data_IF_891168573243
#
_entry.id   IF_891168573243
#
_cell.length_a   1.000
_cell.length_b   1.000
_cell.length_c   1.000
_cell.angle_alpha   90.00
_cell.angle_beta   90.00
_cell.angle_gamma   90.00
#
_symmetry.space_group_name_H-M   'P 1'
#
loop_
_entity.id
_entity.type
_entity.pdbx_description
1 polymer ?
#
# COMPACT_ATOMS: atom_id res chain seq x y z
N UNK A 1 -18.30 -0.37 -10.96
CA UNK A 1 -18.05 1.13 -11.82
C UNK A 1 -17.35 0.71 -12.75
N UNK A 2 -17.36 1.64 -13.56
CA UNK A 2 -16.74 0.87 -15.07
C UNK A 2 -15.09 0.64 -15.20
N UNK A 3 -14.91 -0.14 -15.96
CA UNK A 3 -13.74 -0.93 -16.19
C UNK A 3 -13.23 0.27 -16.85
N UNK A 4 -11.91 0.75 -15.90
CA UNK A 4 -10.75 1.37 -16.57
C UNK A 4 -10.20 1.23 -17.51
N UNK A 5 -9.65 0.09 -17.46
CA UNK A 5 -9.10 -0.30 -18.61
C UNK A 5 -9.52 -1.31 -19.73
N UNK A 6 -10.54 -1.45 -19.69
CA UNK A 6 -10.99 -1.85 -20.70
C UNK A 6 -11.64 -0.78 -21.37
N UNK A 7 -11.96 0.80 -20.97
CA UNK A 7 -12.34 1.54 -21.86
C UNK A 7 -10.94 2.36 -22.95
N UNK A 8 -10.03 1.96 -22.36
CA UNK A 8 -8.50 1.86 -23.29
C UNK A 8 -8.45 0.96 -24.21
N UNK A 9 -8.62 0.08 -24.49
CA UNK A 9 -8.75 -0.95 -25.54
C UNK A 9 -9.37 -0.79 -26.90
N UNK A 10 -8.96 -0.49 -27.56
CA UNK A 10 -9.50 -0.88 -29.04
C UNK A 10 -11.13 -2.06 -29.44
N UNK A 11 -11.88 -1.97 -29.69
CA UNK A 11 -12.70 -2.71 -30.34
C UNK A 11 -12.26 -4.11 -30.71
N UNK A 12 -11.38 -4.55 -31.10
CA UNK A 12 -10.80 -5.74 -31.09
C UNK A 12 -10.33 -6.52 -29.60
N UNK A 13 -9.86 -5.95 -29.25
CA UNK A 13 -9.23 -5.77 -27.46
C UNK A 13 -10.35 -6.44 -26.71
N UNK A 14 -11.38 -5.16 -26.87
CA UNK A 14 -12.87 -5.30 -26.06
C UNK A 14 -13.35 -6.44 -26.07
N UNK A 15 -12.79 -7.29 -27.50
CA UNK A 15 -14.27 -8.40 -27.76
C UNK A 15 -12.85 -8.99 -26.74
N UNK A 16 -11.70 -9.50 -27.15
CA UNK A 16 -11.07 -10.41 -26.82
C UNK A 16 -11.35 -10.13 -25.29
N UNK A 17 -10.93 -9.34 -24.52
CA UNK A 17 -11.40 -9.04 -23.16
C UNK A 17 -12.76 -9.38 -22.55
N UNK A 18 -13.98 -9.36 -23.41
CA UNK A 18 -15.04 -9.81 -22.55
C UNK A 18 -14.85 -11.35 -22.85
N UNK A 19 -14.70 -12.16 -23.76
CA UNK A 19 -15.18 -13.35 -24.20
C UNK A 19 -14.26 -13.82 -23.04
N UNK A 20 -12.57 -13.37 -22.43
CA UNK A 20 -12.01 -14.13 -21.39
C UNK A 20 -12.90 -13.79 -20.31
N UNK A 21 -13.78 -12.53 -20.07
CA UNK A 21 -14.14 -12.02 -18.69
C UNK A 21 -15.38 -13.24 -18.54
N UNK A 22 -16.32 -13.28 -19.41
CA UNK A 22 -17.32 -13.74 -19.87
C UNK A 22 -17.27 -15.56 -18.91
N UNK A 23 -16.15 -15.98 -20.02
CA UNK A 23 -15.44 -17.83 -19.93
C UNK A 23 -15.30 -17.96 -18.34
N UNK A 24 -14.78 -17.13 -17.51
CA UNK A 24 -13.95 -16.88 -16.40
C UNK A 24 -15.13 -16.50 -15.25
N UNK A 25 -16.17 -15.58 -15.60
CA UNK A 25 -17.24 -15.53 -14.61
C UNK A 25 -18.48 -16.83 -14.57
N UNK A 26 -18.47 -17.07 -15.65
CA UNK A 26 -19.27 -18.66 -15.85
C UNK A 26 -18.47 -20.08 -15.54
N UNK A 27 -17.10 -19.61 -14.76
CA UNK A 27 -16.22 -20.78 -14.48
C UNK A 27 -16.53 -22.34 -15.27
N UNK A 28 -15.84 -21.82 -16.89
CA UNK A 28 -15.55 -22.64 -17.75
C UNK A 28 -14.25 -23.23 -17.37
N UNK A 29 -13.92 -24.51 -17.59
CA UNK A 29 -13.13 -25.19 -17.79
C UNK A 29 -11.78 -24.82 -18.75
N UNK A 30 -13.18 -24.60 -19.95
CA UNK A 30 -12.03 -24.05 -21.39
C UNK A 30 -13.08 -23.46 -22.21
N UNK A 31 -12.62 -22.32 -23.31
CA UNK A 31 -13.83 -21.70 -24.05
C UNK A 31 -12.77 -21.08 -24.81
N UNK A 32 -13.37 -20.58 -26.34
CA UNK A 32 -13.22 -19.99 -27.45
C UNK A 32 -12.66 -18.45 -26.70
N UNK A 33 -11.89 -17.87 -27.39
CA UNK A 33 -11.27 -16.02 -27.28
C UNK A 33 -10.66 -16.25 -28.87
N UNK A 34 -11.15 -14.83 -29.47
CA UNK A 34 -10.26 -14.25 -30.48
C UNK A 34 -9.04 -14.62 -30.44
N UNK A 35 -8.28 -15.25 -31.80
CA UNK A 35 -6.85 -15.40 -32.25
C UNK A 35 -6.29 -14.06 -32.15
N UNK A 36 -5.31 -13.75 -31.32
CA UNK A 36 -4.62 -12.51 -31.32
C UNK A 36 -2.83 -13.07 -30.77
N UNK A 37 -2.12 -12.25 -31.04
CA UNK A 37 -0.91 -12.09 -30.61
C UNK A 37 -1.04 -12.83 -29.24
N UNK A 38 0.32 -13.26 -28.96
CA UNK A 38 0.90 -13.79 -27.32
C UNK A 38 0.95 -12.80 -26.45
N UNK A 39 1.12 -11.46 -26.62
CA UNK A 39 1.76 -10.35 -25.68
C UNK A 39 0.12 -9.58 -25.44
N UNK A 40 -0.65 -9.48 -26.43
CA UNK A 40 -2.17 -8.63 -26.28
C UNK A 40 -2.54 -9.66 -25.46
N UNK A 41 -3.11 -11.08 -25.27
CA UNK A 41 -3.65 -11.57 -24.65
C UNK A 41 -3.55 -11.95 -23.24
N UNK A 42 -1.94 -11.86 -23.05
CA UNK A 42 -1.77 -11.87 -21.38
C UNK A 42 -1.39 -10.58 -20.94
N UNK A 43 -1.26 -9.50 -21.78
CA UNK A 43 -2.27 -7.82 -21.45
C UNK A 43 -3.43 -7.75 -21.21
N UNK A 44 -4.61 -8.24 -21.86
CA UNK A 44 -5.63 -8.28 -21.84
C UNK A 44 -6.08 -8.98 -20.31
N UNK A 45 -5.71 -10.38 -20.28
CA UNK A 45 -5.99 -10.82 -19.20
C UNK A 45 -5.84 -10.33 -18.13
N UNK A 46 -4.57 -9.79 -17.85
CA UNK A 46 -3.70 -9.14 -17.31
C UNK A 46 -4.82 -7.90 -16.68
N UNK A 47 -5.00 -7.33 -17.21
CA UNK A 47 -5.95 -6.13 -17.15
C UNK A 47 -7.44 -6.01 -16.65
N UNK A 48 -7.89 -7.19 -17.26
CA UNK A 48 -8.84 -7.52 -16.66
C UNK A 48 -8.88 -7.82 -15.39
N UNK A 49 -7.83 -8.30 -14.60
CA UNK A 49 -8.15 -8.82 -13.67
C UNK A 49 -7.70 -7.21 -12.34
N UNK A 50 -7.14 -6.83 -13.13
CA UNK A 50 -7.37 -5.42 -12.55
C UNK A 50 -8.51 -4.26 -12.17
N UNK A 51 -9.32 -4.66 -13.53
CA UNK A 51 -10.67 -3.91 -14.02
C UNK A 51 -11.64 -4.90 -12.56
N UNK A 52 -11.16 -6.05 -12.31
CA UNK A 52 -12.13 -6.88 -11.55
C UNK A 52 -11.52 -7.59 -10.60
N UNK A 53 -11.62 -7.19 -9.78
CA UNK A 53 -10.65 -7.80 -8.70
C UNK A 53 -11.85 -8.43 -7.83
N UNK A 54 -13.07 -8.49 -7.63
CA UNK A 54 -13.88 -9.89 -7.43
C UNK A 54 -13.71 -10.77 -8.23
N UNK A 55 -13.34 -10.98 -9.15
CA UNK A 55 -12.79 -12.20 -9.83
C UNK A 55 -11.13 -12.63 -9.15
N UNK A 56 -11.59 -13.22 -7.70
CA UNK A 56 -10.04 -13.79 -7.33
C UNK A 56 -9.99 -15.03 -7.59
N UNK A 57 -10.09 -15.53 -7.96
CA UNK A 57 -10.41 -17.28 -8.33
C UNK A 57 -8.95 -17.89 -9.49
N UNK A 58 -9.21 -16.75 -10.17
CA UNK A 58 -8.55 -16.64 -11.82
C UNK A 58 -6.76 -16.52 -11.55
N UNK A 59 -6.01 -16.86 -11.57
CA UNK A 59 -4.61 -16.75 -11.18
C UNK A 59 -3.96 -17.02 -12.20
N UNK A 60 -3.99 -17.60 -13.58
CA UNK A 60 -3.69 -17.43 -14.65
C UNK A 60 -3.95 -18.27 -15.87
N UNK A 61 -3.62 -18.53 -17.00
CA UNK A 61 -4.23 -19.36 -17.69
C UNK A 61 -3.02 -20.06 -18.94
N UNK A 62 -3.95 -21.10 -18.98
CA UNK A 62 -3.07 -22.28 -20.52
C UNK A 62 -3.42 -21.60 -21.74
N UNK A 63 -2.91 -21.70 -22.41
CA UNK A 63 -4.10 -21.87 -23.88
C UNK A 63 -3.74 -22.66 -25.32
N UNK A 64 -4.34 -23.40 -25.88
CA UNK A 64 -4.27 -24.41 -26.87
C UNK A 64 -4.41 -23.24 -28.49
N UNK A 65 -3.88 -23.18 -29.63
CA UNK A 65 -3.87 -22.91 -30.66
C UNK A 65 -4.24 -23.88 -31.95
N UNK A 66 -4.62 -23.89 -32.63
CA UNK A 66 -4.50 -24.67 -34.05
C UNK A 66 -4.18 -23.70 -34.83
N UNK A 67 -3.39 -24.31 -36.40
CA UNK A 67 -3.11 -23.60 -37.37
C UNK A 67 -4.77 -23.29 -38.20
N UNK A 68 -4.78 -21.59 -38.21
CA UNK A 68 -5.74 -21.47 -39.41
C UNK A 68 -7.10 -21.25 -38.78
N UNK A 69 -6.87 -21.68 -36.74
CA UNK A 69 -8.23 -21.24 -36.30
C UNK A 69 -8.28 -19.90 -35.90
N UNK A 70 -8.80 -19.27 -36.38
CA UNK A 70 -9.59 -17.90 -35.80
C UNK A 70 -9.57 -17.63 -34.03
N UNK A 71 -9.72 -18.92 -33.01
CA UNK A 71 -9.77 -18.52 -32.20
C UNK A 71 -8.95 -19.42 -31.28
N UNK A 72 -8.24 -19.09 -30.08
CA UNK A 72 -7.66 -20.20 -29.10
C UNK A 72 -8.62 -20.71 -28.11
N UNK A 73 -8.11 -21.92 -27.51
CA UNK A 73 -8.88 -22.25 -26.62
C UNK A 73 -8.10 -21.55 -25.04
N UNK A 74 -9.03 -20.83 -24.57
CA UNK A 74 -8.50 -20.58 -23.45
C UNK A 74 -8.58 -21.61 -22.25
N UNK A 75 -7.81 -21.93 -21.71
CA UNK A 75 -7.90 -22.76 -20.09
C UNK A 75 -7.28 -21.92 -19.09
N UNK A 76 -8.53 -21.59 -18.41
CA UNK A 76 -7.95 -21.00 -16.75
C UNK A 76 -7.28 -21.68 -15.95
N UNK A 77 -6.32 -21.18 -15.24
CA UNK A 77 -6.03 -21.87 -13.66
C UNK A 77 -7.00 -20.89 -12.55
N UNK A 78 -7.65 -21.76 -12.48
CA UNK A 78 -8.79 -21.81 -11.01
C UNK A 78 -7.75 -22.17 -9.71
N UNK A 79 -7.76 -20.88 -8.80
CA UNK A 79 -7.35 -21.05 -7.27
C UNK A 79 -8.16 -22.29 -6.48
N UNK A 80 -9.02 -22.39 -6.87
CA UNK A 80 -9.96 -23.23 -5.45
C UNK A 80 -11.22 -24.24 -7.11
N UNK A 81 -11.66 -25.08 -6.73
CA UNK A 81 -12.57 -26.19 -7.33
C UNK A 81 -14.03 -25.05 -7.61
N UNK A 82 -14.82 -25.21 -8.61
CA UNK A 82 -16.21 -24.69 -8.49
C UNK A 82 -16.67 -24.33 -7.38
N UNK A 83 -17.40 -25.38 -6.81
CA UNK A 83 -17.92 -25.29 -5.52
C UNK A 83 -17.10 -24.45 -3.95
N UNK A 84 -16.33 -24.10 -4.21
CA UNK A 84 -15.58 -23.56 -3.34
C UNK A 84 -15.34 -22.15 -3.27
N UNK A 85 -15.35 -21.96 -4.60
CA UNK A 85 -14.98 -20.45 -5.58
C UNK A 85 -16.81 -19.60 -5.20
N UNK A 86 -17.70 -20.53 -5.42
CA UNK A 86 -19.14 -19.98 -5.12
C UNK A 86 -19.22 -19.75 -3.73
N UNK A 87 -18.71 -20.54 -2.96
CA UNK A 87 -18.56 -20.23 -1.54
C UNK A 87 -18.02 -18.88 -0.73
N UNK A 88 -16.94 -18.89 -1.79
CA UNK A 88 -15.96 -17.65 -1.17
C UNK A 88 -16.68 -15.99 -1.66
N UNK A 89 -17.03 -16.35 -3.29
CA UNK A 89 -17.92 -15.11 -3.77
C UNK A 89 -18.45 -14.79 -2.65
N UNK A 90 -20.09 -16.03 -2.17
CA UNK A 90 -20.73 -15.30 -1.10
C UNK A 90 -20.27 -14.53 -0.01
N UNK A 91 -19.09 -15.25 0.74
CA UNK A 91 -18.55 -15.09 1.93
C UNK A 91 -17.57 -13.76 2.11
N UNK A 92 -17.13 -13.57 0.34
CA UNK A 92 -16.19 -11.86 0.12
C UNK A 92 -17.38 -10.97 0.26
N UNK A 93 -18.07 -11.34 -0.80
CA UNK A 93 -19.74 -10.28 -1.23
C UNK A 93 -20.41 -9.79 0.49
N UNK A 94 -19.98 -10.58 1.34
CA UNK A 94 -20.83 -10.68 2.39
C UNK A 94 -19.67 -9.54 3.26
N UNK A 95 -18.59 -10.12 3.18
CA UNK A 95 -16.94 -9.58 4.04
C UNK A 95 -17.03 -8.07 3.40
N UNK A 96 -17.27 -7.31 2.28
CA UNK A 96 -17.13 -5.99 1.76
C UNK A 96 -18.50 -5.55 2.15
N UNK A 97 -19.74 -5.81 2.05
CA UNK A 97 -20.30 -5.60 2.46
C UNK A 97 -20.87 -4.99 3.89
N UNK A 98 -20.32 -5.97 5.01
CA UNK A 98 -20.29 -5.41 6.26
C UNK A 98 -18.97 -4.44 6.61
N UNK A 99 -18.58 -4.53 5.96
CA UNK A 99 -16.40 -3.54 5.92
C UNK A 99 -17.46 -2.23 5.63
N UNK A 100 -17.95 -1.96 4.51
CA UNK A 100 -18.12 -0.85 3.88
C UNK A 100 -19.39 0.48 4.95
N UNK A 101 -20.15 -0.69 5.47
CA UNK A 101 -21.52 -0.25 6.21
C UNK A 101 -21.42 0.72 7.23
N UNK A 102 -20.21 1.05 7.81
CA UNK A 102 -19.69 2.42 8.62
C UNK A 102 -19.58 3.57 7.61
N UNK A 103 -18.75 3.33 6.92
CA UNK A 103 -18.19 4.59 6.12
C UNK A 103 -19.09 4.90 4.91
N UNK A 104 -20.60 4.60 4.58
CA UNK A 104 -21.45 4.65 3.56
C UNK A 104 -22.08 6.34 3.63
N UNK A 105 -21.82 6.74 4.91
CA UNK A 105 -22.25 8.30 4.46
C UNK A 105 -21.16 9.52 4.74
N UNK A 106 -20.08 8.84 5.24
CA UNK A 106 -18.30 9.30 5.01
C UNK A 106 -18.30 10.49 3.72
N UNK A 107 -18.01 11.42 3.76
CA UNK A 107 -17.31 12.01 2.16
C UNK A 107 -16.26 11.35 1.49
N UNK A 108 -15.66 11.22 0.57
CA UNK A 108 -14.95 10.92 -0.40
C UNK A 108 -13.29 10.59 0.06
N UNK A 109 -12.77 11.52 0.89
CA UNK A 109 -11.70 11.89 1.74
C UNK A 109 -11.92 10.84 2.86
N UNK A 110 -12.93 11.25 3.57
CA UNK A 110 -13.12 9.92 4.64
C UNK A 110 -13.46 8.51 4.56
N UNK A 111 -14.10 8.32 3.87
CA UNK A 111 -14.10 7.09 3.12
C UNK A 111 -12.42 6.18 2.46
N UNK A 112 -12.15 7.12 1.54
CA UNK A 112 -10.61 6.48 1.25
C UNK A 112 -9.66 6.39 2.75
N UNK A 113 -9.54 7.59 3.53
CA UNK A 113 -8.92 7.24 4.78
C UNK A 113 -9.27 6.04 5.94
N UNK A 114 -10.54 5.66 5.50
CA UNK A 114 -11.04 4.85 6.33
C UNK A 114 -10.69 2.92 5.52
N UNK A 115 -10.92 2.89 4.79
CA UNK A 115 -10.20 1.78 3.87
C UNK A 115 -8.91 1.55 3.86
N UNK A 116 -7.86 3.11 3.86
CA UNK A 116 -6.44 2.94 4.08
C UNK A 116 -6.33 2.61 5.63
N UNK A 117 -6.75 2.77 6.50
CA UNK A 117 -6.90 2.53 7.83
C UNK A 117 -7.28 1.01 8.40
N UNK A 118 -7.88 0.86 7.46
CA UNK A 118 -8.43 -0.82 7.51
C UNK A 118 -7.22 -1.48 6.82
N UNK A 119 -6.68 -1.22 5.76
CA UNK A 119 -5.69 -2.06 5.85
C UNK A 119 -4.47 -2.17 6.41
N UNK A 120 -3.99 -0.71 6.85
CA UNK A 120 -2.65 -0.53 7.70
C UNK A 120 -3.25 -1.56 9.10
N UNK A 121 -4.52 -1.63 9.65
CA UNK A 121 -4.68 -2.03 10.69
C UNK A 121 -4.55 -3.87 11.08
N UNK A 122 -4.91 -4.13 9.30
CA UNK A 122 -5.90 -5.46 9.91
C UNK A 122 -5.23 -6.76 8.64
N UNK A 123 -4.25 -5.75 8.02
CA UNK A 123 -3.63 -6.75 6.82
C UNK A 123 -1.62 -6.58 7.53
N UNK A 124 -1.32 -7.68 7.04
CA UNK A 124 -0.13 -8.32 7.09
C UNK A 124 0.52 -8.43 5.82
N UNK A 125 1.67 -7.97 5.74
CA UNK A 125 2.91 -8.32 4.10
C UNK A 125 3.11 -9.56 4.26
N UNK A 126 2.50 -10.52 3.12
CA UNK A 126 2.89 -12.04 3.00
C UNK A 126 4.03 -12.07 2.05
N UNK A 127 5.01 -12.04 3.15
CA UNK A 127 6.64 -12.74 2.70
C UNK A 127 6.72 -13.70 2.07
N UNK A 128 5.89 -14.52 2.33
CA UNK A 128 5.70 -15.90 1.69
C UNK A 128 4.72 -15.82 0.11
N UNK A 129 4.61 -14.71 -0.04
CA UNK A 129 3.68 -14.79 -1.85
C UNK A 129 2.82 -15.70 -2.02
N UNK A 130 1.84 -16.12 -0.80
CA UNK A 130 1.17 -17.18 -1.35
C UNK A 130 0.02 -16.76 -2.32
N UNK A 131 -0.24 -17.83 -3.11
CA UNK A 131 -1.38 -17.22 -4.48
C UNK A 131 -2.63 -16.51 -3.81
N UNK A 132 -3.27 -16.84 -3.03
CA UNK A 132 -4.35 -16.45 -2.61
C UNK A 132 -4.05 -15.15 -2.18
N UNK A 133 -2.77 -14.19 -1.77
CA UNK A 133 -2.48 -13.48 -1.14
C UNK A 133 -2.07 -12.29 -2.04
N UNK A 134 -2.39 -12.21 -3.23
CA UNK A 134 -2.55 -11.40 -4.50
C UNK A 134 -3.95 -11.34 -5.02
N UNK A 135 -4.86 -12.06 -4.37
CA UNK A 135 -6.37 -11.38 -4.68
C UNK A 135 -6.54 -11.19 -2.95
N UNK A 136 -8.39 -10.73 -3.46
CA UNK A 136 -9.07 -10.37 -2.37
C UNK A 136 -8.99 -10.94 -1.17
N UNK A 137 -9.25 -12.21 -1.18
CA UNK A 137 -9.19 -13.43 -0.20
C UNK A 137 -7.97 -13.17 0.62
N UNK A 138 -7.02 -12.97 0.08
CA UNK A 138 -5.75 -12.99 0.93
C UNK A 138 -5.73 -11.93 2.45
N UNK A 139 -6.51 -9.86 1.79
CA UNK A 139 -6.50 -9.60 2.85
C UNK A 139 -7.49 -8.85 3.56
N UNK A 140 -8.68 -9.30 2.56
CA UNK A 140 -9.95 -9.27 3.51
C UNK A 140 -10.89 -10.72 3.76
N UNK A 141 -9.96 -11.81 3.76
CA UNK A 141 -10.41 -13.48 4.34
C UNK A 141 -9.20 -13.52 5.10
N UNK A 142 -7.88 -13.24 5.15
CA UNK A 142 -6.78 -14.03 6.04
C UNK A 142 -6.21 -12.94 6.61
N UNK A 143 -6.61 -11.86 6.61
CA UNK A 143 -5.32 -10.72 6.84
C UNK A 143 -4.04 -10.75 6.27
N UNK A 144 -3.99 -10.78 4.93
CA UNK A 144 -2.91 -10.95 4.49
C UNK A 144 -2.48 -10.76 3.00
N UNK A 145 -1.80 -10.38 2.71
CA UNK A 145 -1.33 -9.79 1.47
C UNK A 145 -0.32 -9.21 0.89
N UNK A 146 0.10 -9.63 -0.13
CA UNK A 146 1.35 -8.63 -0.70
C UNK A 146 0.45 -7.42 -1.61
N UNK A 147 1.24 -6.58 -2.27
CA UNK A 147 1.05 -5.27 -2.87
C UNK A 147 -0.47 -5.51 -3.70
N UNK A 148 -0.09 -6.43 -4.69
CA UNK A 148 -1.25 -6.64 -5.98
C UNK A 148 -2.47 -7.30 -4.67
N UNK A 149 -2.35 -7.29 -3.81
CA UNK A 149 -3.78 -8.10 -3.22
C UNK A 149 -4.27 -6.84 -2.59
N UNK A 150 -3.47 -6.11 -2.10
CA UNK A 150 -3.65 -4.59 -0.79
C UNK A 150 -4.48 -4.32 -1.96
N UNK A 151 -3.50 -3.55 -3.06
CA UNK A 151 -4.15 -3.27 -4.17
C UNK A 151 -5.54 -3.21 -4.68
N UNK A 152 -6.35 -4.69 -4.52
CA UNK A 152 -7.41 -4.88 -5.21
C UNK A 152 -8.32 -4.84 -3.87
N UNK A 153 -8.03 -5.24 -3.03
CA UNK A 153 -8.87 -5.21 -1.88
C UNK A 153 -9.07 -3.51 -1.24
N UNK A 154 -8.19 -2.67 -1.34
CA UNK A 154 -8.73 -1.08 -1.80
C UNK A 154 -9.61 -1.09 -2.67
N UNK A 155 -9.32 -1.41 -3.75
CA UNK A 155 -10.45 -0.81 -5.06
C UNK A 155 -11.64 -1.53 -5.04
N UNK A 156 -12.01 -2.87 -4.22
CA UNK A 156 -13.50 -3.04 -4.34
C UNK A 156 -13.84 -2.33 -3.05
N UNK A 157 -13.30 -1.87 -1.76
CA UNK A 157 -13.79 -1.10 -1.00
C UNK A 157 -14.21 -0.38 -1.30
N UNK A 158 -13.34 0.87 -2.15
CA UNK A 158 -14.08 2.20 -2.90
C UNK A 158 -15.02 1.82 -3.57
N UNK A 159 -14.45 1.08 -4.67
CA UNK A 159 -15.61 0.98 -5.78
C UNK A 159 -17.30 0.82 -4.88
N UNK A 160 -17.43 -0.22 -3.87
CA UNK A 160 -18.16 -0.25 -2.87
C UNK A 160 -18.96 0.77 -2.53
N UNK A 161 -18.24 2.05 -2.15
CA UNK A 161 -18.29 3.00 -1.27
C UNK A 161 -18.95 4.06 -2.16
N UNK A 162 -18.47 3.82 -3.79
CA UNK A 162 -18.83 4.89 -4.55
C UNK A 162 -17.75 5.83 -4.76
N UNK A 163 -16.59 5.65 -4.21
CA UNK A 163 -15.74 6.16 -4.95
C UNK A 163 -14.49 6.06 -5.69
N UNK A 164 -14.30 6.41 -6.93
CA UNK A 164 -13.69 5.78 -8.15
C UNK A 164 -12.44 5.43 -7.94
N UNK A 165 -11.43 4.35 -8.19
CA UNK A 165 -10.53 3.77 -7.75
C UNK A 165 -10.13 2.94 -8.91
N UNK A 166 -8.42 3.13 -9.62
CA UNK A 166 -7.86 2.01 -10.42
C UNK A 166 -6.59 1.60 -9.97
N UNK A 167 -5.87 0.52 -10.12
CA UNK A 167 -4.93 -0.40 -9.42
C UNK A 167 -3.48 0.19 -10.30
N UNK A 168 -3.31 1.29 -10.33
CA UNK A 168 -1.54 1.03 -10.98
C UNK A 168 -0.39 0.20 -10.58
N UNK A 169 0.24 0.51 -11.99
CA UNK A 169 1.33 -0.91 -11.95
C UNK A 169 2.82 -0.29 -12.30
N UNK A 170 4.09 -0.60 -11.79
CA UNK A 170 5.02 -0.31 -12.59
C UNK A 170 5.76 -1.52 -12.77
N UNK A 171 6.72 -1.46 -13.65
CA UNK A 171 7.40 -2.37 -13.95
C UNK A 171 8.72 -2.44 -12.49
N UNK A 172 9.43 -3.91 -12.77
CA UNK A 172 11.00 -4.05 -11.95
C UNK A 172 11.82 -3.41 -12.72
N UNK A 173 12.81 -3.36 -11.92
CA UNK A 173 14.20 -2.23 -12.26
C UNK A 173 15.00 -3.12 -12.02
N UNK A 174 16.02 -3.82 -12.54
CA UNK A 174 16.80 -4.92 -12.17
C UNK A 174 17.90 -3.86 -11.91
N UNK A 175 18.47 -3.06 -12.46
CA UNK A 175 19.56 -2.45 -12.46
C UNK A 175 19.98 -1.58 -11.16
N UNK A 176 18.14 -0.99 -10.63
CA UNK A 176 18.33 -0.45 -9.14
C UNK A 176 18.14 -1.48 -8.08
N UNK A 177 17.95 -2.63 -8.48
CA UNK A 177 17.73 -3.98 -7.49
C UNK A 177 16.42 -3.92 -7.41
N UNK A 178 15.55 -3.51 -8.18
CA UNK A 178 13.68 -3.90 -8.26
C UNK A 178 13.50 -4.81 -8.90
N UNK A 179 13.31 -6.04 -7.80
CA UNK A 179 13.39 -7.76 -8.85
C UNK A 179 11.82 -7.71 -8.75
N UNK A 180 10.52 -6.71 -8.43
CA UNK A 180 9.29 -7.50 -8.85
C UNK A 180 8.73 -6.29 -9.06
N UNK A 181 7.62 -6.30 -9.98
CA UNK A 181 6.65 -5.25 -10.06
C UNK A 181 6.15 -5.05 -8.97
N UNK A 182 5.56 -3.15 -8.70
CA UNK A 182 4.66 -3.16 -7.84
C UNK A 182 3.32 -2.33 -7.88
N UNK A 183 2.44 -2.46 -7.58
CA UNK A 183 0.62 -2.41 -7.69
C UNK A 183 0.68 -1.57 -6.42
N UNK A 184 -0.59 -0.33 -6.86
CA UNK A 184 -0.86 0.74 -5.74
C UNK A 184 -2.21 1.64 -6.61
N UNK A 185 -2.58 2.22 -6.16
CA UNK A 185 -3.82 2.85 -6.21
C UNK A 185 -4.00 4.18 -6.79
N UNK A 186 -4.60 4.88 -7.63
CA UNK A 186 -5.36 5.66 -8.06
C UNK A 186 -6.60 5.93 -8.00
N UNK A 187 -6.60 7.01 -7.11
CA UNK A 187 -8.38 7.56 -6.58
C UNK A 187 -8.71 8.67 -6.85
N UNK A 188 -9.79 9.18 -7.19
CA UNK A 188 -10.06 10.48 -7.45
C UNK A 188 -11.28 10.53 -5.95
N UNK A 189 -10.78 11.77 -5.51
CA UNK A 189 -11.53 13.05 -4.61
C UNK A 189 -11.75 14.16 -5.34
N UNK A 190 -13.21 13.93 -5.27
CA UNK A 190 -13.55 15.68 -5.40
C UNK A 190 -13.29 15.92 -7.07
N UNK A 191 -13.32 15.00 -7.77
CA UNK A 191 -12.86 14.96 -9.22
C UNK A 191 -11.45 15.34 -9.60
N UNK A 192 -10.33 15.31 -8.80
CA UNK A 192 -9.28 15.29 -8.84
C UNK A 192 -8.57 13.68 -8.21
N UNK A 193 -7.21 13.50 -9.13
CA UNK A 193 -6.65 12.51 -8.88
C UNK A 193 -5.37 12.60 -8.23
N UNK A 194 -5.29 11.45 -7.41
CA UNK A 194 -4.38 11.05 -6.40
C UNK A 194 -3.92 9.38 -6.23
N UNK A 195 -2.54 9.35 -5.83
CA UNK A 195 -1.73 8.03 -5.57
C UNK A 195 -1.90 7.63 -4.22
N UNK A 196 -2.39 6.68 -4.27
CA UNK A 196 -2.79 6.10 -2.44
C UNK A 196 -1.64 4.62 -2.45
N UNK A 197 -0.52 4.76 -1.94
CA UNK A 197 -0.11 3.35 -1.65
C UNK A 197 -0.20 3.14 -0.53
N UNK A 198 -1.10 2.14 0.09
CA UNK A 198 -1.71 1.42 1.29
C UNK A 198 -0.59 0.10 1.91
N UNK A 199 0.14 -0.39 0.93
CA UNK A 199 1.28 -1.44 1.10
C UNK A 199 2.69 -0.35 1.58
N UNK A 200 2.76 0.74 1.38
CA UNK A 200 3.97 1.57 1.76
C UNK A 200 3.58 1.79 3.09
N UNK A 201 2.61 1.90 2.94
CA UNK A 201 2.30 3.00 4.23
C UNK A 201 1.70 1.78 5.63
N UNK A 202 1.67 0.92 4.84
CA UNK A 202 1.47 -0.39 6.04
C UNK A 202 2.61 -0.81 5.92
N UNK A 203 3.43 -0.99 5.39
CA UNK A 203 5.07 -1.32 5.49
C UNK A 203 5.90 -0.60 6.47
N UNK A 204 5.54 0.77 6.22
CA UNK A 204 6.37 2.28 7.32
C UNK A 204 5.76 1.77 8.49
N UNK A 205 4.33 1.43 8.40
CA UNK A 205 3.97 1.56 10.32
C UNK A 205 4.34 0.36 11.01
N UNK A 206 4.92 -0.98 10.57
CA UNK A 206 4.80 -2.09 11.31
C UNK A 206 6.79 -1.67 11.94
N UNK A 207 7.24 -0.58 11.74
CA UNK A 207 9.14 -0.58 12.24
C UNK A 207 9.20 -0.10 13.76
N UNK A 208 8.36 -0.44 14.43
CA UNK A 208 9.11 0.01 15.62
C UNK A 208 9.03 1.19 16.95
N UNK A 209 7.86 2.09 16.15
CA UNK A 209 7.70 3.34 16.83
C UNK A 209 5.75 3.14 16.97
N UNK A 210 5.43 2.92 17.82
CA UNK A 210 4.01 2.94 18.41
C UNK A 210 3.42 2.70 17.13
N UNK A 211 2.52 1.83 16.87
CA UNK A 211 1.27 1.23 16.34
C UNK A 211 0.31 2.69 15.83
N UNK A 212 1.04 3.64 15.71
CA UNK A 212 0.58 4.88 14.69
C UNK A 212 0.28 4.49 13.66
N UNK A 213 -0.53 4.54 12.53
CA UNK A 213 -0.35 4.41 11.00
C UNK A 213 0.48 5.64 10.29
N UNK A 214 1.40 5.36 9.44
CA UNK A 214 1.67 6.20 8.38
C UNK A 214 0.83 6.60 7.73
N UNK A 215 1.07 7.56 6.38
CA UNK A 215 -0.16 8.20 5.75
C UNK A 215 1.22 9.13 4.64
N UNK A 216 2.50 8.39 4.60
CA UNK A 216 3.65 9.03 3.64
C UNK A 216 3.11 8.70 2.12
N UNK A 217 2.36 8.13 1.52
CA UNK A 217 2.19 7.86 0.57
C UNK A 217 -0.05 7.66 -0.06
N UNK A 218 -0.28 8.64 1.12
CA UNK A 218 -1.66 8.72 1.16
C UNK A 218 -1.98 10.45 0.21
N UNK A 219 -2.50 10.25 -1.06
CA UNK A 219 -2.94 11.03 -2.08
C UNK A 219 -1.81 12.20 -2.42
N UNK A 220 -1.01 11.55 -3.34
CA UNK A 220 0.15 12.10 -3.43
C UNK A 220 0.14 12.42 -5.11
N UNK A 221 0.94 13.53 -5.79
CA UNK A 221 1.21 13.82 -7.30
C UNK A 221 2.64 12.69 -7.60
N UNK A 222 1.95 12.57 -9.06
CA UNK A 222 2.71 12.08 -10.08
C UNK A 222 4.43 12.73 -9.15
N UNK A 223 5.10 13.83 -9.39
CA UNK A 223 5.83 14.53 -8.57
C UNK A 223 6.74 13.71 -7.52
N UNK A 224 6.01 13.39 -6.45
CA UNK A 224 6.11 12.63 -5.32
C UNK A 224 6.08 11.52 -5.36
N UNK A 225 5.21 10.58 -6.05
CA UNK A 225 5.27 9.11 -5.85
C UNK A 225 6.34 8.29 -6.73
N UNK A 226 6.45 9.50 -7.87
CA UNK A 226 7.70 8.85 -8.67
C UNK A 226 9.11 9.04 -7.93
N UNK A 227 9.55 9.47 -7.06
CA UNK A 227 10.78 9.74 -6.27
C UNK A 227 11.33 8.45 -5.92
N UNK A 228 10.53 7.20 -5.61
CA UNK A 228 11.00 6.48 -5.19
C UNK A 228 10.02 4.87 -5.61
N UNK A 229 8.75 5.23 -6.51
CA UNK A 229 8.28 4.23 -7.05
C UNK A 229 8.30 4.40 -8.99
N UNK A 230 8.90 3.21 -9.39
CA UNK A 230 9.55 3.00 -10.92
C UNK A 230 7.65 3.60 -11.53
N UNK A 231 8.42 4.46 -13.56
CA UNK A 231 7.44 4.46 -13.82
C UNK A 231 5.88 3.37 -14.25
N UNK A 232 5.06 3.95 -14.58
CA UNK A 232 4.02 3.02 -14.89
C UNK A 232 4.14 2.25 -16.05
N UNK A 233 3.67 1.29 -16.16
CA UNK A 233 3.61 -0.17 -17.51
C UNK A 233 2.54 0.02 -17.94
N UNK A 234 1.17 0.14 -17.54
CA UNK A 234 -0.08 0.69 -18.04
C UNK A 234 -0.79 2.09 -17.92
N UNK A 235 -1.18 2.37 -18.66
CA UNK A 235 -2.05 3.90 -18.63
C UNK A 235 -2.52 4.04 -17.92
N UNK A 236 -2.80 5.14 -17.08
CA UNK A 236 -3.24 5.75 -15.47
C UNK A 236 -3.41 7.19 -16.10
N UNK A 237 -4.39 7.62 -15.14
CA UNK A 237 -4.65 9.59 -15.28
C UNK A 237 -3.32 9.74 -14.73
N UNK A 238 -3.39 11.26 -14.61
CA UNK A 238 -2.12 12.09 -14.22
C UNK A 238 -2.60 12.17 -12.86
N UNK A 239 -1.55 12.54 -12.00
CA UNK A 239 -2.12 13.31 -10.66
C UNK A 239 -1.31 14.37 -10.13
N UNK A 240 -1.70 15.40 -10.68
CA UNK A 240 -0.63 16.73 -10.68
C UNK A 240 -1.27 17.58 -9.32
N UNK A 241 -2.04 17.34 -8.66
CA UNK A 241 -2.32 18.10 -7.60
C UNK A 241 -2.05 17.44 -6.24
N UNK A 242 -1.42 17.89 -5.39
CA UNK A 242 -0.75 17.55 -3.99
C UNK A 242 -1.85 18.16 -3.09
N UNK A 243 -2.65 18.59 -3.30
CA UNK A 243 -2.74 19.85 -1.94
C UNK A 243 -3.66 18.85 -0.87
N UNK A 244 -4.60 17.58 -1.64
CA UNK A 244 -5.32 16.50 -0.58
C UNK A 244 -4.33 15.76 0.08
N UNK A 245 -2.65 16.08 0.03
CA UNK A 245 -1.52 15.46 0.68
C UNK A 245 -1.96 15.06 2.02
N UNK A 246 -1.89 13.76 3.06
CA UNK A 246 -2.26 13.55 4.20
C UNK A 246 -2.01 14.50 4.88
N UNK A 247 -0.59 14.93 4.64
CA UNK A 247 -0.06 15.67 6.44
C UNK A 247 0.08 17.24 5.54
N UNK A 248 -0.50 17.68 4.45
CA UNK A 248 -1.30 18.92 4.10
C UNK A 248 -2.45 18.80 4.46
N UNK A 249 -3.52 18.10 4.13
CA UNK A 249 -4.72 18.18 4.79
C UNK A 249 -4.99 18.51 6.29
N UNK A 250 -4.03 17.73 7.01
CA UNK A 250 -4.25 17.73 8.69
C UNK A 250 -3.04 18.87 9.16
N UNK A 251 -2.23 19.97 8.01
CA UNK A 251 -1.76 21.10 8.66
C UNK A 251 -0.61 20.52 9.47
N UNK A 252 0.38 19.61 8.71
CA UNK A 252 1.14 18.65 8.97
C UNK A 252 2.34 18.66 8.48
N UNK A 253 2.38 19.83 7.74
CA UNK A 253 3.30 19.76 6.46
C UNK A 253 4.11 21.25 7.14
N UNK A 254 5.52 21.42 6.96
CA UNK A 254 6.04 22.61 7.61
C UNK A 254 7.08 23.15 6.60
N UNK A 255 7.29 23.99 6.58
CA UNK A 255 7.99 25.00 5.83
C UNK A 255 9.08 25.69 6.52
N UNK A 256 9.31 25.58 8.06
CA UNK A 256 9.95 26.60 8.54
C UNK A 256 10.48 25.44 10.07
N UNK A 257 11.61 25.64 10.37
CA UNK A 257 11.89 25.03 11.28
C UNK A 257 11.43 25.67 12.88
N UNK A 258 11.29 26.59 13.03
CA UNK A 258 10.15 26.85 14.11
C UNK A 258 8.79 26.57 14.10
N UNK A 259 8.25 25.80 13.38
CA UNK A 259 6.98 25.51 13.33
C UNK A 259 7.57 23.78 14.06
N UNK A 260 8.56 23.22 13.25
CA UNK A 260 9.01 21.93 13.79
C UNK A 260 9.40 21.91 15.38
N UNK A 261 9.87 22.87 15.54
CA UNK A 261 10.48 22.82 16.99
C UNK A 261 9.34 23.13 17.73
N UNK A 262 8.18 24.17 17.83
CA UNK A 262 7.32 23.79 18.67
C UNK A 262 6.37 23.05 18.45
N UNK A 263 5.78 22.17 17.13
CA UNK A 263 5.30 21.21 17.65
C UNK A 263 5.66 20.02 18.22
N UNK A 264 7.28 19.70 17.76
CA UNK A 264 7.77 18.75 18.94
C UNK A 264 8.15 19.21 20.24
N UNK A 265 8.28 20.30 20.80
CA UNK A 265 7.94 20.91 22.18
C UNK A 265 6.45 20.33 22.42
N UNK A 266 5.56 20.42 21.62
CA UNK A 266 4.51 20.05 22.78
C UNK A 266 3.97 18.57 22.50
N UNK A 267 4.33 18.15 21.39
CA UNK A 267 4.97 16.40 21.47
C UNK A 267 5.48 15.80 22.75
N UNK A 268 6.35 16.35 22.86
CA UNK A 268 7.65 15.68 24.48
C UNK A 268 6.64 16.32 25.29
N UNK A 269 5.89 17.36 25.49
CA UNK A 269 5.11 17.29 26.43
C UNK A 269 3.97 16.54 27.01
N UNK A 270 3.48 16.15 25.60
CA UNK A 270 2.40 14.97 25.89
C UNK A 270 2.25 13.67 26.25
N UNK A 271 4.22 13.40 25.34
CA UNK A 271 4.42 11.68 25.29
C UNK A 271 3.86 11.35 24.30
N UNK A 272 3.04 12.35 22.83
CA UNK A 272 2.77 11.74 22.02
C UNK A 272 4.02 11.58 20.45
N UNK A 273 3.99 10.88 19.31
CA UNK A 273 4.48 11.10 18.45
C UNK A 273 4.13 12.00 17.92
N UNK A 274 5.14 12.70 16.90
CA UNK A 274 5.04 13.51 15.87
C UNK A 274 5.43 13.62 14.45
N UNK A 275 4.82 13.22 13.57
CA UNK A 275 4.44 12.91 12.31
C UNK A 275 4.65 13.79 11.28
N UNK A 276 5.28 14.19 10.63
CA UNK A 276 5.35 15.78 9.53
C UNK A 276 6.06 15.53 8.28
N UNK A 277 5.23 16.11 7.23
CA UNK A 277 6.17 16.46 5.87
C UNK A 277 7.03 17.80 6.08
N UNK A 278 8.37 17.48 5.71
CA UNK A 278 8.74 18.87 5.17
C UNK A 278 8.68 19.19 4.04
N UNK A 279 8.55 20.49 3.79
CA UNK A 279 8.51 21.77 2.17
C UNK A 279 9.28 22.58 1.98
N UNK A 280 9.80 23.29 3.34
CA UNK A 280 10.84 24.34 3.62
C UNK A 280 12.11 24.18 2.59
N UNK A 281 12.15 22.99 1.63
CA UNK A 281 13.55 22.95 0.64
C UNK A 281 13.77 21.97 0.54
N UNK A 282 14.62 20.90 -0.29
CA UNK A 282 14.94 19.64 -0.50
C UNK A 282 15.26 19.36 1.06
N UNK A 283 14.81 18.09 1.49
CA UNK A 283 15.48 17.57 2.65
C UNK A 283 17.27 17.24 2.67
N UNK A 284 18.16 17.68 2.73
CA UNK A 284 18.94 17.58 2.66
C UNK A 284 19.76 16.65 4.00
N UNK A 285 21.10 16.17 3.70
CA UNK A 285 21.80 15.91 5.10
C UNK A 285 21.76 16.84 6.05
N UNK A 286 22.01 18.40 5.97
CA UNK A 286 22.46 19.53 6.55
C UNK A 286 21.05 19.68 7.15
N UNK A 287 20.03 19.93 6.46
CA UNK A 287 18.66 20.46 6.88
C UNK A 287 18.14 19.48 7.75
N UNK A 288 17.96 17.98 6.94
CA UNK A 288 18.09 17.69 8.30
C UNK A 288 18.26 17.10 9.81
N UNK A 289 19.46 17.17 9.99
CA UNK A 289 20.50 17.86 11.00
C UNK A 289 20.17 19.01 11.65
N UNK A 290 19.41 20.14 11.17
CA UNK A 290 19.22 21.44 11.73
C UNK A 290 18.00 21.08 12.34
N UNK A 291 16.61 20.10 11.56
CA UNK A 291 15.74 20.01 12.04
C UNK A 291 15.47 18.55 13.22
N UNK A 292 16.72 17.31 13.16
CA UNK A 292 17.19 16.83 14.56
C UNK A 292 17.56 17.55 15.64
N UNK A 293 18.01 18.62 15.25
CA UNK A 293 18.80 19.54 16.44
C UNK A 293 17.90 20.31 17.59
N UNK A 294 17.03 20.59 16.25
CA UNK A 294 15.62 21.54 16.99
C UNK A 294 14.72 20.63 17.63
N UNK A 295 14.27 19.37 16.86
CA UNK A 295 13.82 18.16 17.83
C UNK A 295 14.06 17.67 19.24
N UNK A 296 15.50 17.53 19.41
CA UNK A 296 16.70 16.88 20.15
C UNK A 296 16.48 18.28 21.37
N UNK A 297 16.72 19.37 21.04
CA UNK A 297 16.31 20.66 22.07
C UNK A 297 14.91 20.67 22.89
N UNK A 298 14.10 20.45 21.79
CA UNK A 298 12.57 20.35 22.62
C UNK A 298 12.29 19.14 23.33
N UNK A 299 12.89 18.16 22.84
CA UNK A 299 12.96 17.04 23.89
C UNK A 299 13.67 17.19 25.46
N UNK A 300 15.11 17.18 24.76
CA UNK A 300 15.75 18.61 26.44
C UNK A 300 15.22 18.96 27.05
N UNK A 301 14.37 19.94 26.65
CA UNK A 301 13.63 20.58 27.79
C UNK A 301 12.04 20.22 28.44
N UNK A 302 12.32 18.65 27.89
CA UNK A 302 10.95 18.13 28.56
C UNK A 302 11.87 17.15 29.64
N UNK A 303 13.08 16.74 29.51
CA UNK A 303 13.71 15.27 30.05
C UNK A 303 13.46 14.24 29.26
N UNK A 304 13.42 14.50 28.13
CA UNK A 304 13.02 13.17 26.85
C UNK A 304 13.98 13.50 26.12
N UNK A 305 14.38 11.96 25.92
CA UNK A 305 14.94 11.21 24.89
C UNK A 305 14.06 11.08 23.09
N UNK A 306 14.94 11.00 22.42
CA UNK A 306 13.86 10.63 21.49
C UNK A 306 14.11 9.56 20.48
N UNK A 307 13.01 9.01 19.48
CA UNK A 307 13.56 8.09 18.38
C UNK A 307 13.19 8.80 17.59
N UNK A 308 14.07 8.62 16.14
CA UNK A 308 13.48 9.48 14.93
C UNK A 308 13.71 7.86 13.60
N UNK A 309 12.31 8.25 13.10
CA UNK A 309 12.29 7.29 11.49
C UNK A 309 12.03 8.57 10.75
N UNK A 310 12.67 8.04 9.52
CA UNK A 310 12.59 9.17 8.01
C UNK A 310 12.03 8.59 7.00
N UNK A 311 11.43 8.62 6.38
CA UNK A 311 10.90 8.51 5.18
C UNK A 311 11.89 9.63 4.16
N UNK A 312 12.79 9.21 3.40
CA UNK A 312 13.66 9.90 3.22
C UNK A 312 12.98 10.92 1.62
N UNK A 313 12.38 9.87 0.62
CA UNK A 313 11.87 10.36 -0.59
C UNK A 313 10.86 10.97 -0.33
N UNK A 314 10.47 10.89 0.65
CA UNK A 314 8.62 11.83 1.11
C UNK A 314 9.12 13.00 1.68
N UNK A 315 10.49 13.14 1.98
CA UNK A 315 10.56 13.86 2.95
C UNK A 315 9.58 14.03 4.33
N UNK A 316 9.30 12.83 4.63
CA UNK A 316 8.27 12.90 6.09
C UNK A 316 9.54 12.07 7.03
N UNK A 317 8.92 13.21 8.23
CA UNK A 317 9.78 12.80 9.36
C UNK A 317 9.00 12.30 10.90
N UNK A 318 9.15 11.45 11.29
CA UNK A 318 8.49 10.97 12.17
C UNK A 318 9.72 11.05 13.75
N UNK A 319 9.44 11.60 15.03
CA UNK A 319 10.17 11.73 16.00
C UNK A 319 8.57 11.18 17.21
N UNK A 320 9.20 10.22 18.17
CA UNK A 320 8.73 9.87 19.50
C UNK A 320 9.90 10.24 20.72
N UNK A 321 8.95 10.85 21.60
CA UNK A 321 9.95 11.23 22.65
C UNK A 321 9.45 10.45 24.02
N UNK A 322 10.42 9.28 24.57
CA UNK A 322 10.90 8.80 25.40
C UNK A 322 11.24 9.67 27.07
N UNK A 323 10.73 8.67 28.05
CA UNK A 323 11.55 9.40 29.42
C UNK A 323 13.12 8.72 29.34
N UNK A 324 13.86 10.05 29.82
CA UNK A 324 15.42 9.21 30.01
C UNK A 324 15.59 8.15 30.60
N UNK A 325 15.50 6.93 30.30
CA UNK A 325 16.10 5.82 31.33
C UNK A 325 16.90 6.80 32.09
N UNK A 326 16.93 6.90 33.17
CA UNK A 326 18.27 6.88 34.22
C UNK A 326 18.88 5.59 34.17
N UNK A 327 19.83 5.02 33.78
CA UNK A 327 20.86 4.10 34.10
C UNK A 327 20.88 3.87 35.30
N UNK A 328 20.30 3.06 36.10
CA UNK A 328 20.68 2.55 37.26
C UNK A 328 21.82 1.93 36.95
N UNK A 329 23.22 3.17 37.14
CA UNK A 329 24.50 2.83 38.06
C UNK A 329 24.70 1.12 38.83
N UNK A 330 24.89 -0.22 38.22
CA UNK A 330 24.66 -1.26 38.41
C UNK A 330 25.99 -1.08 39.37
N UNK A 331 26.19 -0.40 40.45
CA UNK A 331 27.18 -0.81 41.84
C UNK A 331 27.99 -2.17 41.79
N UNK A 332 28.77 -2.36 40.79
CA UNK A 332 29.32 -3.74 41.21
C UNK A 332 30.41 -3.58 42.67
N UNK A 333 29.27 -4.36 43.32
CA UNK A 333 30.41 -4.98 44.80
C UNK A 333 31.28 -5.38 44.43
N UNK A 334 32.74 -4.83 44.30
CA UNK A 334 33.84 -6.13 44.55
C UNK A 334 33.44 -7.20 45.26
N UNK A 335 33.34 -8.22 45.16
CA UNK A 335 33.50 -9.93 46.27
C UNK A 335 34.97 -10.01 45.57
N UNK A 336 35.71 -9.15 47.00
CA UNK A 336 36.82 -9.77 47.59
C UNK A 336 36.61 -11.31 47.66
N UNK A 337 36.89 -12.36 46.76
CA UNK A 337 37.45 -13.60 46.61
C UNK A 337 38.86 -14.02 47.43
N UNK A 338 38.82 -13.39 48.66
CA UNK A 338 40.38 -14.09 49.49
C UNK A 338 40.42 -15.57 49.20
N UNK A 339 41.44 -15.72 47.92
CA UNK A 339 42.47 -17.29 47.75
C UNK A 339 42.39 -17.64 49.16
N UNK A 340 42.17 -18.56 49.85
CA UNK A 340 42.81 -19.77 50.95
C UNK A 340 43.08 -20.92 49.48
N UNK A 341 44.58 -21.25 49.92
CA UNK A 341 45.41 -22.12 49.30
C UNK A 341 45.68 -22.73 50.74
N UNK A 342 45.16 -24.06 51.12
CA UNK A 342 45.22 -24.70 51.75
C UNK A 342 45.96 -26.05 51.00
N UNK A 343 46.88 -26.44 51.28
CA UNK A 343 47.12 -27.90 50.45
C UNK A 343 47.11 -28.81 51.62
N UNK A 344 46.81 -30.19 50.67
CA UNK A 344 47.72 -31.21 50.70
C UNK A 344 46.87 -32.39 49.87
#
# INVERSE_FOLDING_TARGET
MEAYYFQQLNKEQQHIYHAILKGVQNLENEFLVPACDRETLYNLFFRMRLDHPEIFWVTGFRYKYYQNSPNFIFIPEYLFKKEKIIEHQKAMNARVEKLVRPAMKFSEWEKEKYVHDFICENVCYDKLKKPYSHEIIGPLGQGVGVCEGIAKAVKILLDALGVWCVIALCGNNPEKGIKYRHTWNIVKIRGVTYHLDATFDNTLGKDNISGEIRYDYFNLPDKQIFRDHEPLIAPAPACTDGDRFYYKEKKLSFTKVEEVYKRSLQAAKKGKVLTYHWRGGYLTREMLQVLVDNMRKAGNEKNKTMLLQINWPQAVVRVQYQELQVEESIQMEDANISEQYDGE
#
